data_IF_683597628327
#
_entry.id   IF_683597628327
#
_cell.length_a   1.000
_cell.length_b   1.000
_cell.length_c   1.000
_cell.angle_alpha   90.00
_cell.angle_beta   90.00
_cell.angle_gamma   90.00
#
_symmetry.space_group_name_H-M   'P 1'
#
loop_
_entity.id
_entity.type
_entity.pdbx_description
1 polymer ?
#
# COMPACT_ATOMS: atom_id res chain seq x y z
N UNK A 1 17.10 -11.64 -34.60
CA UNK A 1 18.29 -11.44 -35.49
C UNK A 1 19.67 -12.21 -35.60
N UNK A 2 20.07 -12.31 -36.86
CA UNK A 2 21.47 -13.25 -36.84
C UNK A 2 22.48 -12.55 -37.43
N UNK A 3 23.54 -12.88 -36.34
CA UNK A 3 24.71 -12.12 -36.14
C UNK A 3 26.35 -13.10 -37.05
N UNK A 4 26.80 -12.87 -37.83
CA UNK A 4 27.95 -13.68 -38.45
C UNK A 4 29.27 -13.11 -38.63
N UNK A 5 30.14 -13.62 -37.78
CA UNK A 5 31.67 -13.14 -38.51
C UNK A 5 32.91 -13.89 -37.66
N UNK A 6 33.81 -13.18 -37.60
CA UNK A 6 35.03 -13.65 -37.11
C UNK A 6 35.56 -12.87 -35.55
N UNK A 7 35.71 -14.17 -34.55
CA UNK A 7 35.68 -12.95 -33.36
C UNK A 7 37.47 -13.32 -33.05
N UNK A 8 37.68 -12.58 -32.29
CA UNK A 8 39.17 -11.89 -31.98
C UNK A 8 39.03 -11.73 -31.00
N UNK A 9 40.67 -12.47 -30.61
CA UNK A 9 41.29 -11.21 -28.81
C UNK A 9 41.30 -9.85 -29.30
N UNK A 10 41.65 -9.34 -28.16
CA UNK A 10 42.33 -7.76 -28.05
C UNK A 10 43.46 -7.30 -28.73
N UNK A 11 44.42 -8.34 -29.20
CA UNK A 11 45.70 -8.38 -30.21
C UNK A 11 44.87 -8.86 -31.44
N UNK A 12 44.08 -9.19 -31.89
CA UNK A 12 43.39 -9.27 -33.43
C UNK A 12 43.89 -10.68 -33.89
N UNK A 13 44.12 -11.55 -32.51
CA UNK A 13 44.25 -13.29 -33.12
C UNK A 13 42.67 -13.76 -33.02
N UNK A 14 42.60 -14.56 -33.59
CA UNK A 14 41.45 -15.06 -33.95
C UNK A 14 41.10 -15.87 -32.36
N UNK A 15 39.64 -16.00 -32.04
CA UNK A 15 39.45 -17.09 -30.64
C UNK A 15 39.21 -18.07 -31.28
N UNK A 16 39.54 -19.29 -30.00
CA UNK A 16 39.77 -20.61 -30.18
C UNK A 16 38.41 -21.44 -30.37
N UNK A 17 38.21 -22.49 -31.14
CA UNK A 17 36.97 -23.31 -31.61
C UNK A 17 36.32 -23.69 -29.56
N UNK A 18 35.04 -23.19 -29.60
CA UNK A 18 34.35 -23.67 -28.35
C UNK A 18 34.10 -22.23 -27.68
N UNK A 19 34.98 -21.44 -28.05
CA UNK A 19 34.63 -20.23 -26.90
C UNK A 19 33.23 -19.58 -27.13
N UNK A 20 32.58 -20.02 -26.12
CA UNK A 20 31.24 -19.37 -26.13
C UNK A 20 31.24 -17.91 -26.52
N UNK A 21 30.19 -17.39 -27.30
CA UNK A 21 29.47 -16.02 -27.73
C UNK A 21 28.12 -16.16 -27.51
N UNK A 22 28.14 -15.00 -26.33
CA UNK A 22 26.40 -14.67 -26.06
C UNK A 22 26.13 -13.35 -26.30
N UNK A 23 24.87 -12.51 -26.71
CA UNK A 23 24.00 -11.77 -26.50
C UNK A 23 23.13 -11.39 -25.55
N UNK A 24 23.81 -10.04 -25.08
CA UNK A 24 22.92 -9.67 -23.81
C UNK A 24 22.15 -8.07 -24.55
N UNK A 25 21.07 -8.34 -23.85
CA UNK A 25 20.12 -6.86 -23.90
C UNK A 25 19.38 -6.83 -22.67
N UNK A 26 19.70 -5.57 -22.10
CA UNK A 26 19.75 -5.52 -20.74
C UNK A 26 19.88 -5.63 -19.72
N UNK A 27 21.44 -6.78 -19.81
CA UNK A 27 21.73 -7.72 -18.83
C UNK A 27 21.02 -9.12 -19.11
N UNK A 28 20.13 -9.56 -19.87
CA UNK A 28 19.35 -10.95 -19.73
C UNK A 28 20.32 -11.50 -21.57
N UNK A 29 20.26 -12.79 -21.36
CA UNK A 29 20.50 -13.27 -22.19
C UNK A 29 19.81 -13.45 -23.36
N UNK A 30 19.97 -13.27 -24.51
CA UNK A 30 18.68 -13.74 -26.13
C UNK A 30 19.33 -14.02 -26.64
N UNK A 31 20.51 -15.17 -26.23
CA UNK A 31 21.40 -16.05 -27.52
C UNK A 31 21.15 -17.50 -27.11
N UNK A 32 20.96 -18.08 -28.53
CA UNK A 32 21.20 -19.43 -29.02
C UNK A 32 22.14 -20.48 -28.30
N UNK A 33 22.77 -20.08 -27.25
CA UNK A 33 24.09 -21.22 -26.64
C UNK A 33 25.20 -21.06 -27.72
N UNK A 34 25.82 -20.04 -28.34
CA UNK A 34 26.53 -20.33 -29.44
C UNK A 34 27.85 -20.48 -29.54
N UNK A 35 28.55 -20.56 -30.41
CA UNK A 35 30.24 -20.74 -29.83
C UNK A 35 30.72 -20.13 -31.24
N UNK A 36 32.28 -20.46 -31.15
CA UNK A 36 33.20 -20.29 -32.07
C UNK A 36 33.23 -21.60 -32.68
N UNK A 37 32.88 -21.53 -34.30
CA UNK A 37 33.16 -22.77 -34.92
C UNK A 37 34.73 -23.59 -35.45
N UNK A 38 35.28 -22.68 -35.49
CA UNK A 38 36.67 -22.83 -36.36
C UNK A 38 37.70 -22.44 -36.01
N UNK A 39 39.38 -22.48 -36.42
CA UNK A 39 40.60 -22.05 -35.45
C UNK A 39 40.32 -20.80 -36.55
N UNK A 40 39.46 -20.45 -37.55
CA UNK A 40 39.84 -18.73 -37.71
C UNK A 40 38.84 -17.69 -37.07
N UNK A 41 37.83 -18.38 -35.80
CA UNK A 41 37.01 -17.40 -34.99
C UNK A 41 35.86 -17.34 -35.44
N UNK A 42 35.50 -17.71 -36.70
CA UNK A 42 34.36 -18.01 -37.70
C UNK A 42 32.95 -18.42 -36.45
N UNK A 43 32.27 -17.64 -36.11
CA UNK A 43 30.72 -18.07 -35.36
C UNK A 43 29.55 -17.04 -35.93
N UNK A 44 28.32 -18.14 -35.79
CA UNK A 44 27.22 -17.27 -35.80
C UNK A 44 26.10 -17.50 -34.69
N UNK A 45 25.59 -16.61 -34.44
CA UNK A 45 24.82 -16.60 -33.20
C UNK A 45 23.31 -15.80 -33.79
N UNK A 46 22.02 -16.55 -33.18
CA UNK A 46 21.08 -16.00 -33.24
C UNK A 46 20.27 -14.78 -31.55
N UNK A 47 20.00 -14.13 -31.92
CA UNK A 47 19.62 -13.24 -30.83
C UNK A 47 17.82 -12.99 -30.83
N UNK A 48 17.54 -13.53 -30.12
CA UNK A 48 15.89 -13.07 -30.04
C UNK A 48 15.39 -11.73 -29.99
N UNK A 49 14.38 -11.67 -30.01
CA UNK A 49 13.81 -10.02 -29.64
C UNK A 49 12.31 -10.91 -29.04
N UNK A 50 11.97 -9.38 -28.59
CA UNK A 50 10.27 -9.32 -27.98
C UNK A 50 9.28 -10.09 -28.68
N UNK A 51 8.64 -10.23 -28.16
CA UNK A 51 6.96 -11.02 -28.69
C UNK A 51 6.17 -9.79 -28.51
N UNK A 52 6.06 -9.26 -29.67
CA UNK A 52 4.63 -8.20 -29.73
C UNK A 52 3.63 -8.39 -30.19
N UNK A 53 2.78 -7.78 -29.66
CA UNK A 53 1.08 -8.24 -30.38
C UNK A 53 1.49 -7.71 -31.75
N UNK A 54 -0.15 -7.77 -32.06
CA UNK A 54 -0.14 -7.34 -33.65
C UNK A 54 -0.59 -6.04 -33.93
N UNK A 55 -0.44 -5.06 -32.47
CA UNK A 55 -0.57 -3.47 -32.81
C UNK A 55 1.57 -3.20 -32.20
N UNK A 56 2.45 -3.80 -32.12
CA UNK A 56 3.48 -3.47 -32.17
C UNK A 56 4.03 -2.65 -30.13
N UNK A 57 3.08 -3.54 -29.72
CA UNK A 57 3.54 -3.06 -27.93
C UNK A 57 3.78 -4.57 -27.54
N UNK A 58 4.97 -4.23 -26.25
CA UNK A 58 5.45 -5.26 -25.88
C UNK A 58 4.04 -6.45 -25.52
N UNK A 59 3.79 -7.48 -25.33
CA UNK A 59 2.85 -8.28 -24.36
C UNK A 59 2.96 -8.17 -23.24
N UNK A 60 4.45 -7.11 -22.51
CA UNK A 60 4.18 -7.04 -20.85
C UNK A 60 4.41 -5.85 -21.05
N UNK A 61 3.48 -5.50 -20.63
CA UNK A 61 3.53 -3.85 -20.29
C UNK A 61 3.88 -3.11 -19.17
N UNK A 62 4.55 -3.97 -18.06
CA UNK A 62 5.09 -4.12 -16.91
C UNK A 62 6.50 -3.68 -16.70
N UNK A 63 6.93 -5.17 -17.69
CA UNK A 63 8.80 -4.76 -18.04
C UNK A 63 8.90 -4.67 -19.25
N UNK A 64 9.58 -4.23 -19.75
CA UNK A 64 10.27 -4.88 -21.07
C UNK A 64 10.94 -5.84 -21.37
N UNK A 65 10.73 -6.91 -22.40
CA UNK A 65 11.20 -8.39 -22.46
C UNK A 65 11.63 -8.51 -23.67
N UNK A 66 13.21 -7.71 -23.71
CA UNK A 66 13.65 -8.66 -25.23
C UNK A 66 14.29 -7.24 -25.57
N UNK A 67 14.99 -7.23 -26.81
CA UNK A 67 15.63 -5.92 -27.55
C UNK A 67 14.08 -5.48 -28.62
N UNK A 68 13.86 -4.56 -28.53
CA UNK A 68 13.28 -3.17 -29.72
C UNK A 68 13.85 -3.37 -30.72
N UNK A 69 13.01 -2.63 -31.86
CA UNK A 69 14.00 -2.15 -32.57
C UNK A 69 15.17 -1.14 -32.10
N UNK A 70 16.11 -1.12 -32.98
CA UNK A 70 17.23 0.12 -32.43
C UNK A 70 17.73 -0.23 -31.06
N UNK A 71 17.14 -1.14 -30.09
CA UNK A 71 18.30 -1.74 -28.83
C UNK A 71 19.72 -2.30 -29.33
N UNK A 72 20.35 -1.68 -28.29
CA UNK A 72 21.64 -2.31 -28.15
C UNK A 72 22.11 -3.75 -27.71
N UNK A 73 22.32 -4.61 -28.87
CA UNK A 73 23.04 -5.91 -28.55
C UNK A 73 24.14 -5.99 -28.21
N UNK A 74 24.36 -6.27 -27.17
CA UNK A 74 25.90 -6.33 -26.27
C UNK A 74 26.55 -7.78 -26.51
N UNK A 75 27.99 -8.21 -26.90
CA UNK A 75 28.13 -9.70 -26.70
C UNK A 75 29.42 -9.41 -25.87
N UNK A 76 29.43 -11.08 -25.34
CA UNK A 76 30.31 -11.35 -24.58
C UNK A 76 30.77 -12.82 -24.73
N UNK A 77 32.04 -13.19 -24.50
CA UNK A 77 32.95 -14.35 -24.78
C UNK A 77 32.22 -15.55 -23.65
N UNK A 78 31.21 -15.37 -23.21
CA UNK A 78 30.85 -15.84 -21.68
C UNK A 78 29.44 -15.95 -21.48
N UNK A 79 28.76 -16.33 -20.10
CA UNK A 79 28.01 -15.84 -19.49
C UNK A 79 28.00 -15.06 -18.06
N UNK A 80 27.33 -13.89 -17.94
CA UNK A 80 27.76 -13.12 -16.84
C UNK A 80 27.72 -13.75 -15.40
N UNK A 81 27.97 -15.16 -15.24
CA UNK A 81 28.17 -16.31 -13.73
C UNK A 81 29.30 -16.05 -13.41
N UNK A 82 30.42 -15.37 -14.33
CA UNK A 82 31.27 -15.09 -13.65
C UNK A 82 32.14 -14.21 -14.57
N UNK A 83 33.54 -13.76 -14.25
CA UNK A 83 34.45 -12.47 -14.80
C UNK A 83 34.49 -12.78 -16.72
N UNK A 84 33.69 -12.13 -17.28
CA UNK A 84 33.39 -12.41 -18.52
C UNK A 84 34.17 -11.20 -19.72
N UNK A 85 34.98 -11.48 -20.41
CA UNK A 85 35.19 -10.62 -21.16
C UNK A 85 34.11 -10.34 -22.21
N UNK A 86 34.25 -9.16 -22.50
CA UNK A 86 33.16 -8.12 -23.70
C UNK A 86 33.76 -7.70 -24.99
N UNK A 87 33.23 -7.82 -25.84
CA UNK A 87 33.34 -7.74 -27.18
C UNK A 87 33.10 -6.09 -26.89
N UNK A 88 34.26 -5.53 -27.97
CA UNK A 88 33.91 -3.84 -28.35
C UNK A 88 32.59 -3.53 -29.04
N UNK A 89 32.12 -4.79 -29.98
CA UNK A 89 31.01 -4.66 -30.85
C UNK A 89 29.60 -4.29 -30.21
N UNK A 90 29.21 -3.67 -30.66
CA UNK A 90 27.44 -3.27 -30.19
C UNK A 90 26.43 -3.26 -31.61
N UNK A 91 25.71 -4.14 -31.55
CA UNK A 91 24.65 -4.25 -32.93
C UNK A 91 23.36 -3.82 -32.76
N UNK A 92 22.37 -2.67 -33.33
CA UNK A 92 21.38 -2.64 -33.33
C UNK A 92 20.51 -3.42 -33.66
N UNK A 93 19.56 -4.09 -32.46
CA UNK A 93 18.65 -5.18 -32.74
C UNK A 93 17.57 -4.80 -33.64
N UNK A 94 17.50 -5.77 -34.96
CA UNK A 94 16.45 -6.04 -35.90
C UNK A 94 16.15 -7.20 -36.17
N UNK A 95 14.65 -7.42 -36.44
CA UNK A 95 13.46 -8.34 -36.72
C UNK A 95 13.95 -9.05 -38.10
N UNK A 96 14.55 -10.15 -37.69
CA UNK A 96 15.38 -11.01 -38.98
C UNK A 96 16.22 -10.71 -39.83
N UNK A 97 17.17 -10.08 -39.39
CA UNK A 97 18.44 -9.35 -40.02
C UNK A 97 19.04 -10.11 -39.95
N UNK A 98 20.16 -10.23 -40.83
CA UNK A 98 21.55 -10.97 -41.03
C UNK A 98 22.40 -10.07 -41.17
N UNK A 99 23.44 -10.17 -40.17
CA UNK A 99 24.24 -8.78 -39.94
C UNK A 99 25.62 -9.24 -39.74
N UNK A 100 26.65 -9.02 -41.12
CA UNK A 100 27.92 -9.59 -41.18
C UNK A 100 28.57 -8.71 -39.70
N UNK A 101 29.14 -9.04 -38.76
CA UNK A 101 29.65 -8.66 -37.83
C UNK A 101 31.18 -9.26 -37.65
N UNK A 102 32.73 -8.68 -37.75
CA UNK A 102 33.43 -8.81 -36.85
C UNK A 102 33.62 -8.84 -35.19
N UNK A 103 33.76 -9.20 -34.31
CA UNK A 103 34.26 -9.25 -33.25
C UNK A 103 35.47 -9.16 -32.53
N UNK A 104 35.65 -8.49 -31.56
CA UNK A 104 37.35 -7.97 -31.42
C UNK A 104 37.13 -7.58 -29.22
N UNK A 105 37.57 -9.05 -28.76
CA UNK A 105 37.30 -8.57 -27.25
C UNK A 105 37.96 -7.03 -26.77
N UNK A 106 36.97 -6.30 -25.74
CA UNK A 106 37.15 -5.00 -25.26
C UNK A 106 38.84 -5.23 -24.54
N UNK A 107 39.24 -4.17 -24.52
CA UNK A 107 40.22 -4.04 -22.92
C UNK A 107 39.49 -4.20 -21.58
N UNK A 108 40.32 -5.02 -20.73
CA UNK A 108 40.26 -5.65 -19.78
C UNK A 108 39.88 -4.45 -18.87
N UNK A 109 40.26 -3.36 -18.92
CA UNK A 109 39.96 -1.85 -18.29
C UNK A 109 38.58 -1.93 -18.02
N UNK A 110 38.35 -1.99 -18.99
CA UNK A 110 36.45 -1.71 -19.75
C UNK A 110 35.64 -2.76 -19.29
N UNK A 111 36.16 -3.95 -19.04
CA UNK A 111 35.27 -5.34 -18.84
C UNK A 111 35.17 -5.16 -17.15
N UNK A 112 33.98 -5.30 -16.64
CA UNK A 112 33.28 -5.29 -15.29
C UNK A 112 34.01 -6.90 -14.64
N UNK A 113 34.05 -6.01 -13.16
CA UNK A 113 34.30 -7.62 -12.40
C UNK A 113 32.26 -7.96 -11.80
N UNK A 114 32.61 -9.08 -11.82
CA UNK A 114 31.79 -10.77 -11.52
C UNK A 114 30.75 -9.76 -10.45
N UNK A 115 30.40 -9.12 -9.92
CA UNK A 115 30.33 -8.46 -8.78
C UNK A 115 28.76 -8.67 -8.75
N UNK A 116 27.57 -9.02 -7.96
CA UNK A 116 26.56 -9.72 -7.74
C UNK A 116 25.67 -9.24 -6.92
N UNK A 117 24.28 -9.07 -6.95
CA UNK A 117 23.40 -8.88 -5.75
C UNK A 117 23.27 -10.24 -5.34
N UNK A 118 23.61 -9.66 -3.91
CA UNK A 118 23.63 -10.53 -2.89
C UNK A 118 21.96 -10.56 -2.20
N UNK A 119 21.67 -9.68 -1.82
CA UNK A 119 20.64 -9.26 -1.07
C UNK A 119 19.61 -7.87 -1.21
N UNK A 120 18.46 -8.23 -1.14
CA UNK A 120 17.32 -7.47 -1.31
C UNK A 120 16.40 -6.94 -0.11
N UNK A 121 16.24 -5.66 0.70
CA UNK A 121 15.29 -5.79 1.75
C UNK A 121 14.70 -4.64 1.21
N UNK A 122 13.12 -5.19 0.72
CA UNK A 122 12.33 -3.98 -0.57
C UNK A 122 11.05 -3.30 0.99
N UNK A 123 11.19 -4.14 2.30
CA UNK A 123 9.80 -4.10 3.40
C UNK A 123 10.80 -3.96 4.04
N UNK A 124 11.08 -3.07 4.90
CA UNK A 124 12.30 -3.40 6.29
C UNK A 124 11.01 -3.31 7.33
N UNK A 125 11.59 -4.69 8.49
CA UNK A 125 10.47 -4.91 9.28
C UNK A 125 10.01 -3.46 10.35
N UNK A 126 11.06 -2.76 11.29
CA UNK A 126 11.12 -1.49 11.44
C UNK A 126 10.42 -0.66 10.75
N UNK A 127 10.31 -0.55 9.30
CA UNK A 127 10.40 0.59 8.95
C UNK A 127 11.83 1.66 8.28
N UNK A 128 12.20 2.33 8.08
CA UNK A 128 13.09 2.95 7.26
C UNK A 128 13.67 3.11 6.05
N UNK A 129 15.14 2.86 5.82
CA UNK A 129 15.34 2.50 4.25
C UNK A 129 15.24 0.76 3.94
N UNK A 130 15.05 0.99 2.79
CA UNK A 130 15.76 -0.48 2.14
C UNK A 130 16.74 -0.71 1.62
N UNK A 131 17.22 -2.05 1.91
CA UNK A 131 18.69 -2.21 1.71
C UNK A 131 18.47 -3.46 0.60
N UNK A 132 19.81 -2.52 -0.60
CA UNK A 132 20.70 -3.37 -0.83
C UNK A 132 22.06 -4.23 -0.92
N UNK A 133 22.31 -5.76 -1.19
CA UNK A 133 23.61 -6.00 -0.97
C UNK A 133 24.73 -6.35 -2.06
N UNK A 134 25.45 -6.06 -2.21
CA UNK A 134 26.45 -6.33 -3.37
C UNK A 134 27.60 -7.31 -2.50
N UNK A 135 27.42 -8.51 -2.98
CA UNK A 135 29.08 -9.63 -2.93
C UNK A 135 29.85 -9.25 -3.80
N UNK A 136 31.01 -9.91 -3.31
CA UNK A 136 32.17 -10.17 -5.08
C UNK A 136 33.19 -11.21 -4.70
N UNK A 137 32.82 -12.16 -6.32
CA UNK A 137 33.00 -13.61 -5.91
C UNK A 137 34.38 -13.52 -6.07
N UNK A 138 35.09 -12.49 -6.36
CA UNK A 138 37.12 -12.18 -6.92
C UNK A 138 37.66 -12.69 -5.81
N UNK A 139 38.73 -12.77 -6.13
CA UNK A 139 40.02 -12.71 -5.15
C UNK A 139 40.28 -11.98 -4.95
N UNK A 140 40.30 -10.61 -5.75
CA UNK A 140 40.35 -9.52 -5.74
C UNK A 140 39.22 -8.11 -4.62
N UNK A 141 39.40 -6.95 -4.17
CA UNK A 141 39.16 -6.18 -3.61
C UNK A 141 38.11 -5.47 -4.95
N UNK A 142 37.17 -5.15 -4.74
CA UNK A 142 36.16 -4.20 -6.19
C UNK A 142 35.82 -3.26 -5.46
N UNK A 143 36.11 -1.79 -6.54
CA UNK A 143 35.23 -0.61 -5.61
C UNK A 143 34.08 -0.62 -6.32
N UNK A 144 33.38 -0.09 -5.46
CA UNK A 144 31.96 -0.24 -6.15
C UNK A 144 31.01 1.51 -6.34
N UNK A 145 32.21 2.48 -6.69
CA UNK A 145 32.15 3.41 -7.97
C UNK A 145 32.08 3.77 -8.90
N UNK A 146 32.32 2.44 -9.71
CA UNK A 146 32.04 1.55 -10.87
C UNK A 146 30.67 1.58 -10.87
N UNK A 147 30.48 1.32 -10.46
CA UNK A 147 28.68 0.41 -10.40
C UNK A 147 27.28 1.30 -10.30
N UNK A 148 26.23 1.45 -10.52
CA UNK A 148 25.29 1.70 -9.82
C UNK A 148 24.06 0.25 -9.98
N UNK A 149 23.29 1.39 -9.26
CA UNK A 149 21.79 0.18 -9.63
C UNK A 149 20.93 1.24 -10.44
N UNK A 150 20.17 0.30 -11.32
CA UNK A 150 19.03 0.96 -12.09
C UNK A 150 17.69 -0.35 -12.09
N UNK A 151 16.39 0.72 -11.73
CA UNK A 151 15.49 0.01 -12.14
C UNK A 151 14.62 0.38 -13.01
N UNK A 152 13.82 -0.68 -13.59
CA UNK A 152 12.79 -0.75 -14.65
C UNK A 152 11.80 -0.11 -14.60
N UNK A 153 11.13 0.68 -15.45
CA UNK A 153 9.76 1.32 -15.32
C UNK A 153 8.77 0.79 -16.37
N UNK A 154 7.99 1.24 -16.42
CA UNK A 154 6.76 -0.06 -17.77
C UNK A 154 7.07 0.75 -18.74
N UNK A 155 7.56 -0.05 -19.68
CA UNK A 155 7.70 0.22 -20.86
C UNK A 155 8.60 0.58 -21.71
N UNK A 156 10.03 0.58 -20.47
CA UNK A 156 11.60 0.66 -20.87
C UNK A 156 12.34 0.29 -19.92
N UNK A 157 13.38 0.04 -19.93
CA UNK A 157 14.46 -0.43 -19.57
C UNK A 157 15.56 0.68 -18.74
N UNK A 158 14.65 1.83 -18.47
CA UNK A 158 15.61 2.88 -17.79
C UNK A 158 14.44 3.42 -16.85
N UNK A 159 15.49 3.73 -15.20
CA UNK A 159 14.43 4.21 -14.46
C UNK A 159 15.41 4.74 -13.20
N UNK A 160 15.00 5.10 -12.29
CA UNK A 160 15.67 5.74 -10.86
C UNK A 160 17.08 5.02 -10.38
N UNK A 161 17.93 5.40 -10.61
CA UNK A 161 19.36 5.33 -10.44
C UNK A 161 20.10 5.32 -8.77
N UNK A 162 20.63 4.84 -8.62
CA UNK A 162 21.19 5.02 -7.09
C UNK A 162 22.94 5.05 -7.36
N UNK A 163 23.86 5.69 -7.01
CA UNK A 163 25.17 4.86 -6.96
C UNK A 163 25.48 4.40 -5.76
N UNK A 164 26.37 3.20 -6.41
CA UNK A 164 27.05 2.77 -5.15
C UNK A 164 28.42 3.23 -4.64
N UNK A 165 28.83 3.06 -3.47
CA UNK A 165 30.45 3.68 -2.92
C UNK A 165 31.23 2.82 -2.16
N UNK A 166 32.39 3.11 -2.31
CA UNK A 166 33.33 2.05 -1.22
C UNK A 166 33.59 0.60 -1.77
N UNK A 167 34.37 -0.24 -1.34
CA UNK A 167 34.65 -1.40 -1.92
C UNK A 167 34.67 -2.51 -0.91
N UNK A 168 34.29 -3.74 -2.05
CA UNK A 168 33.58 -4.56 -1.72
C UNK A 168 35.28 -6.00 -1.01
N UNK A 169 35.08 -6.49 -0.01
CA UNK A 169 36.58 -7.32 0.03
C UNK A 169 36.56 -8.71 -1.00
N UNK A 170 37.78 -9.32 -1.33
CA UNK A 170 37.54 -10.51 -2.11
C UNK A 170 36.39 -11.58 -1.16
N UNK A 171 35.72 -12.20 -2.21
CA UNK A 171 34.82 -13.21 -1.18
C UNK A 171 33.64 -12.48 -0.24
N UNK A 172 33.81 -11.16 -0.24
CA UNK A 172 32.83 -10.47 0.87
C UNK A 172 31.56 -9.77 0.39
N UNK A 173 31.09 -9.12 1.19
CA UNK A 173 29.51 -8.32 0.71
C UNK A 173 29.65 -6.84 1.60
N UNK A 174 28.89 -6.25 1.00
CA UNK A 174 28.77 -4.67 1.39
C UNK A 174 26.97 -4.66 1.09
N UNK A 175 26.55 -3.90 2.29
CA UNK A 175 25.44 -3.75 2.03
C UNK A 175 25.03 -2.11 2.24
N UNK A 176 24.11 -1.25 1.29
CA UNK A 176 23.90 0.17 0.96
C UNK A 176 22.00 0.32 1.20
N UNK A 177 21.74 1.54 1.98
CA UNK A 177 20.46 1.94 2.13
C UNK A 177 20.26 2.31 0.84
N UNK A 178 18.89 2.21 0.63
CA UNK A 178 18.15 2.84 -1.11
C UNK A 178 17.33 3.64 -0.32
N UNK A 179 17.16 4.17 0.93
CA UNK A 179 15.78 4.99 1.52
C UNK A 179 14.92 4.46 1.21
N UNK A 180 13.78 4.53 1.57
CA UNK A 180 12.73 4.24 2.17
C UNK A 180 11.44 4.07 1.10
N UNK A 181 11.73 4.34 -0.35
CA UNK A 181 10.73 4.37 -1.12
C UNK A 181 11.34 3.79 -2.97
N UNK A 182 12.68 3.91 -2.67
CA UNK A 182 13.70 3.26 -3.67
C UNK A 182 12.97 1.97 -5.02
N UNK A 183 12.58 1.12 -4.02
CA UNK A 183 11.92 0.27 -4.88
C UNK A 183 10.48 -0.04 -4.56
N UNK A 184 9.37 -0.84 -5.58
CA UNK A 184 8.21 -0.97 -5.01
C UNK A 184 8.29 -2.65 -4.44
N UNK A 185 7.58 -1.72 -3.02
CA UNK A 185 7.21 -3.36 -2.17
C UNK A 185 6.88 -4.69 -2.72
N UNK A 186 6.06 -4.24 -3.93
CA UNK A 186 5.46 -5.54 -4.46
C UNK A 186 6.13 -5.74 -5.55
N UNK A 187 6.91 -5.26 -5.89
CA UNK A 187 7.92 -5.99 -7.09
C UNK A 187 8.84 -5.00 -8.09
N UNK A 188 10.08 -5.73 -8.42
CA UNK A 188 10.42 -4.89 -9.19
C UNK A 188 11.68 -5.25 -10.39
N UNK A 189 12.19 -4.97 -11.32
CA UNK A 189 13.06 -5.31 -12.08
C UNK A 189 14.44 -4.55 -11.55
N UNK A 190 15.33 -5.26 -10.82
CA UNK A 190 16.74 -4.43 -10.22
C UNK A 190 17.77 -4.78 -11.05
N UNK A 191 18.65 -3.56 -11.36
CA UNK A 191 20.03 -4.16 -12.22
C UNK A 191 21.05 -3.39 -11.65
N UNK A 192 22.19 -4.50 -11.22
CA UNK A 192 23.82 -3.78 -10.79
C UNK A 192 24.45 -3.70 -12.59
N UNK A 193 24.47 -2.37 -12.68
CA UNK A 193 25.23 -1.12 -14.62
C UNK A 193 26.72 -1.26 -13.47
N UNK A 194 27.73 -1.80 -14.68
CA UNK A 194 29.20 -1.07 -14.62
C UNK A 194 28.85 0.04 -15.53
N UNK A 195 29.58 1.20 -14.83
CA UNK A 195 30.16 2.23 -15.59
C UNK A 195 31.38 2.04 -16.17
N UNK A 196 30.75 1.59 -17.51
CA UNK A 196 32.06 2.13 -18.67
C UNK A 196 32.86 3.28 -18.55
N UNK A 197 34.14 3.68 -18.53
CA UNK A 197 34.46 4.22 -18.54
C UNK A 197 35.22 4.94 -19.65
N UNK A 198 34.36 3.89 -20.83
CA UNK A 198 34.79 4.36 -22.49
C UNK A 198 36.51 4.09 -22.89
N UNK A 199 36.64 4.84 -24.08
CA UNK A 199 38.53 5.07 -24.65
C UNK A 199 38.54 4.06 -25.73
N UNK A 200 39.54 3.97 -26.02
CA UNK A 200 40.28 2.91 -27.35
C UNK A 200 39.89 1.72 -26.94
N UNK A 201 39.50 1.01 -27.70
CA UNK A 201 39.17 -0.78 -27.77
C UNK A 201 38.23 -0.74 -26.39
N UNK A 202 37.59 -0.01 -25.85
CA UNK A 202 36.26 0.24 -24.97
C UNK A 202 35.35 -1.20 -25.63
N UNK A 203 35.06 -2.04 -24.46
CA UNK A 203 34.12 -2.91 -24.72
C UNK A 203 32.75 -2.42 -24.53
N UNK A 204 31.84 -2.97 -25.41
CA UNK A 204 30.56 -2.64 -25.44
C UNK A 204 30.38 -1.14 -26.36
N UNK A 205 31.08 -0.79 -27.04
CA UNK A 205 31.08 0.60 -27.64
C UNK A 205 31.16 1.77 -26.80
N UNK A 206 31.66 1.83 -25.25
CA UNK A 206 31.93 2.77 -24.47
C UNK A 206 30.67 2.85 -23.75
N UNK A 207 29.57 1.67 -24.06
CA UNK A 207 28.31 1.41 -23.39
C UNK A 207 28.09 0.85 -21.84
N UNK A 208 27.42 1.38 -20.61
CA UNK A 208 27.35 1.05 -19.56
C UNK A 208 27.00 -0.40 -19.56
N UNK A 209 27.29 -1.73 -18.80
CA UNK A 209 27.09 -2.94 -18.82
C UNK A 209 26.22 -3.79 -17.79
N UNK A 210 25.22 -3.47 -18.03
CA UNK A 210 24.49 -4.80 -16.69
C UNK A 210 25.10 -6.27 -16.46
N UNK A 211 25.70 -5.93 -15.07
CA UNK A 211 26.69 -7.43 -14.83
C UNK A 211 25.65 -8.36 -13.98
N UNK A 212 24.47 -7.97 -13.40
CA UNK A 212 23.37 -8.62 -12.93
C UNK A 212 22.14 -8.01 -13.06
N UNK A 213 20.88 -9.04 -12.86
CA UNK A 213 19.57 -8.55 -12.73
C UNK A 213 19.09 -9.17 -11.92
N UNK A 214 17.65 -8.98 -11.26
CA UNK A 214 17.24 -9.57 -10.37
C UNK A 214 15.53 -9.14 -10.29
N UNK A 215 14.49 -9.78 -10.66
CA UNK A 215 13.57 -9.49 -10.96
C UNK A 215 12.32 -10.20 -10.30
N UNK A 216 11.99 -9.15 -9.20
CA UNK A 216 11.05 -10.07 -8.42
C UNK A 216 9.29 -9.71 -8.45
N UNK A 217 8.88 -10.34 -7.55
CA UNK A 217 7.10 -9.73 -7.57
C UNK A 217 6.36 -10.46 -6.78
N UNK A 218 5.34 -9.98 -6.15
CA UNK A 218 4.45 -10.28 -5.31
C UNK A 218 3.65 -10.94 -5.73
N UNK A 219 3.02 -12.76 -5.25
CA UNK A 219 2.20 -13.22 -6.24
C UNK A 219 0.94 -12.64 -5.76
N UNK A 220 0.62 -11.86 -4.99
CA UNK A 220 -0.97 -11.31 -4.91
C UNK A 220 -0.94 -9.79 -4.35
N UNK A 221 -1.20 -9.55 -5.42
CA UNK A 221 -1.08 -7.53 -5.62
C UNK A 221 -0.15 -7.22 -6.46
N UNK A 222 0.94 -7.91 -6.25
CA UNK A 222 2.02 -7.17 -7.54
C UNK A 222 1.58 -6.61 -8.56
N UNK A 223 2.91 -5.42 -8.42
CA UNK A 223 2.08 -4.44 -9.68
C UNK A 223 2.95 -4.58 -10.63
N UNK A 224 4.00 -6.02 -10.90
CA UNK A 224 4.22 -6.83 -11.88
C UNK A 224 3.57 -7.79 -11.85
N UNK A 225 2.95 -7.95 -12.91
CA UNK A 225 2.18 -9.58 -13.71
C UNK A 225 3.33 -10.29 -13.36
N UNK A 226 3.22 -11.51 -12.53
CA UNK A 226 3.82 -12.80 -13.20
C UNK A 226 3.02 -13.28 -14.17
N UNK A 227 3.91 -13.03 -15.49
CA UNK A 227 3.64 -13.42 -16.87
C UNK A 227 4.43 -14.67 -17.19
N UNK A 228 3.54 -15.83 -17.32
CA UNK A 228 4.41 -17.14 -17.63
C UNK A 228 4.42 -17.45 -18.54
N UNK A 229 5.74 -17.30 -19.10
CA UNK A 229 6.16 -17.62 -20.53
C UNK A 229 6.72 -16.88 -21.76
N UNK A 230 6.95 -15.57 -20.88
CA UNK A 230 7.82 -14.55 -21.72
C UNK A 230 9.22 -13.84 -21.31
N UNK A 231 9.41 -13.87 -20.24
CA UNK A 231 10.34 -13.93 -19.94
C UNK A 231 11.78 -14.66 -20.05
N UNK A 232 12.63 -14.56 -20.70
CA UNK A 232 13.61 -15.68 -20.52
C UNK A 232 14.21 -15.56 -19.01
N UNK A 233 14.69 -14.39 -18.32
CA UNK A 233 14.80 -14.75 -17.10
C UNK A 233 13.75 -14.69 -15.77
N UNK A 234 13.58 -15.52 -15.75
CA UNK A 234 12.28 -16.11 -14.61
C UNK A 234 12.61 -15.03 -13.03
N UNK A 235 10.98 -15.18 -13.02
CA UNK A 235 10.85 -13.83 -11.50
C UNK A 235 11.26 -14.56 -10.39
N UNK A 236 11.82 -13.91 -9.52
CA UNK A 236 11.91 -14.57 -8.00
C UNK A 236 10.32 -13.85 -7.38
N UNK A 237 10.26 -14.27 -6.22
CA UNK A 237 9.23 -13.90 -5.22
C UNK A 237 9.91 -12.71 -4.65
N UNK A 238 8.75 -11.60 -3.84
CA UNK A 238 8.88 -10.47 -4.01
C UNK A 238 9.45 -10.92 -1.98
N UNK A 239 10.56 -9.84 -1.44
CA UNK A 239 10.53 -10.28 -0.24
C UNK A 239 9.22 -9.18 0.71
N UNK A 240 8.52 -9.67 1.64
CA UNK A 240 7.62 -9.28 2.40
C UNK A 240 8.04 -8.22 3.76
N UNK A 241 7.02 -8.04 4.29
CA UNK A 241 7.98 -7.27 5.93
C UNK A 241 8.96 -8.01 6.41
N UNK A 242 9.75 -7.42 6.98
CA UNK A 242 10.81 -8.02 7.58
C UNK A 242 12.06 -9.35 6.67
N UNK A 243 11.64 -9.50 5.50
CA UNK A 243 12.42 -10.78 4.77
C UNK A 243 14.00 -9.89 3.93
N UNK A 244 14.51 -10.67 3.19
CA UNK A 244 15.40 -10.52 2.60
C UNK A 244 15.03 -11.61 1.12
N UNK A 245 15.15 -11.19 -0.06
CA UNK A 245 15.78 -11.68 -1.10
C UNK A 245 16.77 -11.83 -0.69
N UNK A 246 17.19 -13.08 -0.95
CA UNK A 246 18.96 -13.41 -0.96
C UNK A 246 19.51 -14.32 -1.51
N UNK A 247 20.53 -14.46 -2.23
CA UNK A 247 21.19 -15.63 -2.93
C UNK A 247 21.52 -17.00 -1.79
N UNK A 248 21.02 -17.86 -2.76
CA UNK A 248 20.84 -19.32 -2.09
C UNK A 248 21.93 -19.33 -1.58
N UNK A 249 23.12 -19.93 -2.90
CA UNK A 249 24.85 -19.00 -2.35
C UNK A 249 25.40 -18.21 -2.25
N UNK A 250 26.07 -17.74 -1.83
CA UNK A 250 26.77 -16.74 -1.83
C UNK A 250 27.38 -16.29 -3.03
N UNK A 251 27.52 -14.91 -3.62
CA UNK A 251 27.93 -14.99 -4.77
C UNK A 251 27.06 -16.12 -6.09
N UNK A 252 26.31 -16.97 -5.75
CA UNK A 252 26.44 -17.99 -7.26
C UNK A 252 25.41 -17.29 -7.61
N UNK A 253 25.51 -17.91 -8.76
CA UNK A 253 24.82 -17.06 -10.21
C UNK A 253 24.68 -18.02 -10.94
N UNK A 254 23.54 -18.70 -11.66
CA UNK A 254 23.09 -19.81 -12.61
C UNK A 254 22.35 -18.81 -13.53
N UNK A 255 21.99 -17.69 -13.96
CA UNK A 255 21.47 -16.83 -14.27
C UNK A 255 19.79 -17.48 -14.26
N UNK A 256 19.44 -17.93 -12.98
CA UNK A 256 18.14 -18.32 -12.79
C UNK A 256 17.14 -18.25 -11.44
N UNK A 257 15.94 -18.19 -11.53
CA UNK A 257 15.09 -17.54 -9.95
C UNK A 257 15.78 -18.93 -9.40
N UNK A 258 15.92 -19.56 -9.44
CA UNK A 258 16.78 -20.82 -8.33
C UNK A 258 17.82 -20.22 -7.47
N UNK A 259 18.26 -19.12 -8.26
CA UNK A 259 19.65 -18.35 -6.98
C UNK A 259 19.34 -17.54 -5.97
N UNK A 260 17.90 -17.81 -6.17
CA UNK A 260 17.32 -16.86 -4.71
C UNK A 260 16.32 -17.60 -4.38
N UNK A 261 16.63 -16.78 -2.51
CA UNK A 261 15.58 -17.27 -1.63
C UNK A 261 15.02 -16.45 -0.93
N UNK A 262 13.61 -16.78 -0.13
CA UNK A 262 13.62 -15.24 0.79
C UNK A 262 14.02 -16.10 2.19
N UNK A 263 14.51 -14.97 2.67
CA UNK A 263 15.24 -15.14 4.22
C UNK A 263 14.76 -13.94 4.80
N UNK A 264 14.87 -14.40 6.41
CA UNK A 264 14.66 -13.50 7.39
C UNK A 264 15.70 -12.19 7.11
N UNK A 265 15.19 -11.05 7.70
CA UNK A 265 15.90 -9.77 7.20
C UNK A 265 17.22 -9.58 8.49
N UNK A 266 18.57 -9.65 8.07
CA UNK A 266 19.56 -9.67 8.67
C UNK A 266 19.53 -8.87 10.39
N UNK A 267 19.78 -9.28 11.02
CA UNK A 267 20.30 -8.40 12.40
C UNK A 267 18.56 -8.41 13.07
N UNK A 268 17.60 -8.85 12.51
CA UNK A 268 15.96 -8.66 13.43
C UNK A 268 16.34 -9.00 14.43
N UNK A 269 15.71 -8.30 16.08
CA UNK A 269 15.42 -9.63 16.93
C UNK A 269 14.69 -10.54 16.67
N UNK A 270 14.74 -11.46 17.64
CA UNK A 270 13.57 -12.32 17.78
C UNK A 270 11.80 -11.85 18.08
N UNK A 271 11.33 -12.63 17.03
CA UNK A 271 9.94 -11.80 16.89
C UNK A 271 9.02 -12.26 17.92
N UNK A 272 8.07 -11.45 18.56
CA UNK A 272 7.34 -11.36 19.75
C UNK A 272 5.76 -12.08 19.07
N UNK A 273 4.89 -12.11 20.37
CA UNK A 273 3.49 -11.93 19.29
C UNK A 273 3.08 -11.34 19.58
N UNK A 274 2.26 -10.34 18.16
CA UNK A 274 1.53 -9.42 18.42
C UNK A 274 0.71 -9.21 19.66
N UNK A 275 0.25 -8.10 19.70
CA UNK A 275 -0.85 -7.55 20.95
C UNK A 275 -2.03 -6.91 20.12
N UNK A 276 -3.26 -7.38 20.79
CA UNK A 276 -4.19 -6.90 19.86
C UNK A 276 -5.46 -6.40 21.72
N UNK A 277 -6.14 -5.55 21.30
CA UNK A 277 -7.32 -5.37 22.01
C UNK A 277 -8.87 -4.80 21.47
N UNK A 278 -10.03 -5.15 21.71
CA UNK A 278 -11.08 -4.92 21.21
C UNK A 278 -11.44 -3.89 22.15
N UNK A 279 -11.62 -2.91 21.54
CA UNK A 279 -11.77 -1.25 22.51
C UNK A 279 -13.52 -1.13 22.21
N UNK A 280 -14.12 -1.62 20.93
CA UNK A 280 -15.42 -1.53 20.98
C UNK A 280 -15.76 -2.46 19.90
N UNK A 281 -17.19 -2.94 20.41
CA UNK A 281 -17.97 -3.09 21.69
C UNK A 281 -16.94 -3.37 22.83
N UNK A 282 -17.77 -1.96 24.33
CA UNK A 282 -17.21 -2.50 25.52
C UNK A 282 -17.66 -3.68 26.08
N UNK A 283 -16.91 -4.21 27.23
CA UNK A 283 -17.82 -5.32 27.67
C UNK A 283 -18.92 -5.14 28.22
N UNK A 284 -19.49 -6.25 27.64
CA UNK A 284 -21.26 -6.16 28.31
C UNK A 284 -22.07 -4.18 27.46
N UNK A 285 -21.81 -3.99 26.75
CA UNK A 285 -22.37 -2.37 25.88
C UNK A 285 -23.27 -3.89 25.14
N UNK A 286 -24.64 -2.69 25.59
CA UNK A 286 -25.81 -2.76 24.22
C UNK A 286 -25.26 -2.02 23.34
N UNK A 287 -25.20 -2.99 22.11
CA UNK A 287 -25.26 -2.72 20.77
C UNK A 287 -26.89 -2.70 20.23
N UNK A 288 -27.52 -1.24 19.37
CA UNK A 288 -28.47 -1.43 18.91
C UNK A 288 -29.04 -2.11 17.44
N UNK A 289 -29.72 -2.97 17.53
CA UNK A 289 -30.20 -4.01 17.10
C UNK A 289 -30.73 -3.81 15.72
N UNK A 290 -30.17 -3.69 14.37
CA UNK A 290 -30.61 -3.33 12.97
C UNK A 290 -29.99 -2.30 12.67
N UNK A 291 -28.99 -1.87 13.21
CA UNK A 291 -28.38 -0.68 12.63
C UNK A 291 -26.25 -0.89 12.44
N UNK A 292 -26.02 -0.34 11.40
CA UNK A 292 -24.71 -0.29 11.47
C UNK A 292 -23.69 0.30 12.87
N UNK A 293 -23.10 -0.74 12.96
CA UNK A 293 -22.12 -0.39 14.19
C UNK A 293 -20.55 -0.33 13.98
N UNK A 294 -19.56 0.49 14.21
CA UNK A 294 -18.46 -0.03 14.27
C UNK A 294 -18.23 -0.64 15.39
N UNK A 295 -17.13 -1.52 14.68
CA UNK A 295 -16.21 -2.27 15.52
C UNK A 295 -14.63 -1.96 15.58
N UNK A 296 -14.28 -1.66 16.68
CA UNK A 296 -12.85 -1.23 16.71
C UNK A 296 -11.69 -1.76 17.63
N UNK A 297 -10.51 -1.63 17.42
CA UNK A 297 -9.35 -2.33 17.99
C UNK A 297 -8.13 -1.80 17.97
N UNK A 298 -7.00 -1.83 18.94
CA UNK A 298 -5.94 -1.49 18.89
C UNK A 298 -5.23 -2.79 18.88
N UNK A 299 -3.85 -2.46 17.93
CA UNK A 299 -2.97 -3.66 18.12
C UNK A 299 -1.50 -2.82 17.79
N UNK A 300 -0.40 -3.71 18.24
CA UNK A 300 0.87 -3.56 18.09
C UNK A 300 1.91 -4.87 18.56
N UNK A 301 2.94 -4.66 17.59
CA UNK A 301 3.86 -5.58 17.59
C UNK A 301 5.21 -5.13 18.10
N UNK A 302 6.00 -5.71 18.22
CA UNK A 302 7.50 -5.68 18.78
C UNK A 302 8.79 -5.37 17.47
N UNK A 303 8.41 -5.70 16.45
CA UNK A 303 9.04 -6.15 15.55
C UNK A 303 8.45 -4.98 14.48
N UNK A 304 6.74 -5.19 13.75
CA UNK A 304 6.28 -4.63 12.83
C UNK A 304 5.77 -3.77 13.09
N UNK A 305 5.37 -2.66 12.28
CA UNK A 305 4.47 -1.50 12.23
C UNK A 305 2.92 -2.10 12.27
N UNK A 306 1.83 -1.17 12.98
CA UNK A 306 0.48 -2.15 12.95
C UNK A 306 0.04 -2.05 11.27
N UNK A 307 0.43 -1.13 10.28
CA UNK A 307 -0.08 -1.52 9.06
C UNK A 307 0.46 -2.78 8.27
N UNK A 308 1.51 -3.65 8.42
CA UNK A 308 1.96 -4.68 8.22
C UNK A 308 0.95 -5.86 9.32
N UNK A 309 0.27 -5.40 9.83
CA UNK A 309 0.33 -6.82 10.76
C UNK A 309 -1.75 -7.00 9.88
N UNK A 310 -1.92 -8.25 9.69
CA UNK A 310 -3.38 -8.91 9.14
C UNK A 310 -3.63 -9.04 10.16
N UNK A 311 -5.36 -8.79 9.86
CA UNK A 311 -6.36 -9.16 11.00
C UNK A 311 -7.48 -9.57 10.34
N UNK A 312 -8.04 -10.36 10.87
CA UNK A 312 -9.33 -10.84 10.78
C UNK A 312 -10.43 -10.52 11.84
N UNK A 313 -11.41 -10.58 11.57
CA UNK A 313 -13.25 -9.82 12.67
C UNK A 313 -13.71 -10.77 12.49
N UNK A 314 -14.76 -11.60 13.35
CA UNK A 314 -15.26 -12.42 13.21
C UNK A 314 -16.93 -12.06 14.30
N UNK A 315 -17.70 -12.25 13.69
CA UNK A 315 -18.98 -11.45 15.33
C UNK A 315 -19.69 -12.62 15.28
N UNK A 316 -20.20 -13.75 16.57
CA UNK A 316 -20.68 -14.33 16.37
C UNK A 316 -22.34 -13.97 17.94
N UNK A 317 -23.13 -14.57 17.44
CA UNK A 317 -24.60 -14.78 17.53
C UNK A 317 -25.08 -15.70 17.78
N UNK A 318 -25.84 -16.11 18.80
CA UNK A 318 -27.07 -16.95 18.50
C UNK A 318 -26.69 -18.28 17.79
N UNK A 319 -25.42 -18.55 17.69
CA UNK A 319 -24.58 -19.85 17.13
C UNK A 319 -24.41 -20.03 15.47
N UNK A 320 -24.77 -18.47 15.54
CA UNK A 320 -24.37 -17.81 13.47
C UNK A 320 -22.74 -17.23 14.18
N UNK A 321 -22.31 -17.34 13.03
CA UNK A 321 -21.16 -16.57 12.89
C UNK A 321 -20.98 -15.75 11.56
N UNK A 322 -20.44 -14.34 11.41
CA UNK A 322 -20.52 -13.82 10.23
C UNK A 322 -18.82 -13.43 10.28
N UNK A 323 -18.15 -13.89 8.73
CA UNK A 323 -16.80 -12.71 8.81
C UNK A 323 -17.21 -11.42 8.57
N UNK A 324 -16.74 -10.15 9.33
CA UNK A 324 -17.32 -8.78 9.02
C UNK A 324 -15.48 -8.41 8.39
N UNK A 325 -14.21 -9.15 8.61
CA UNK A 325 -13.02 -8.51 7.92
C UNK A 325 -12.07 -9.51 7.79
N UNK A 326 -11.90 -9.94 6.34
CA UNK A 326 -11.13 -11.38 6.17
C UNK A 326 -9.65 -10.73 5.61
N UNK A 327 -8.42 -11.17 6.41
CA UNK A 327 -7.21 -10.77 6.36
C UNK A 327 -6.86 -9.47 5.64
N UNK A 328 -7.47 -8.66 6.61
CA UNK A 328 -6.99 -7.31 6.28
C UNK A 328 -5.84 -6.60 6.68
N UNK A 329 -4.48 -5.73 6.01
CA UNK A 329 -3.58 -5.04 6.42
C UNK A 329 -4.02 -4.56 7.06
N UNK A 330 -3.35 -3.45 8.79
CA UNK A 330 -3.61 -2.60 8.81
C UNK A 330 -4.68 -2.19 9.60
N UNK A 331 -5.95 -2.88 9.37
CA UNK A 331 -7.30 -2.68 9.93
C UNK A 331 -7.67 -2.48 11.06
N UNK A 332 -8.18 -1.12 11.75
CA UNK A 332 -8.23 -0.95 13.48
C UNK A 332 -9.32 -1.03 13.31
N UNK A 333 -10.32 -1.38 12.40
CA UNK A 333 -12.26 -0.90 12.58
C UNK A 333 -12.82 -1.43 11.55
N UNK A 334 -14.03 -1.89 11.95
CA UNK A 334 -14.61 -2.50 10.93
C UNK A 334 -15.98 -2.07 10.53
N UNK A 335 -17.15 -1.65 9.57
CA UNK A 335 -18.62 -1.72 9.77
C UNK A 335 -19.03 -3.30 10.08
N UNK A 336 -20.32 -3.23 10.73
CA UNK A 336 -20.56 -4.04 11.06
C UNK A 336 -22.42 -3.55 10.77
N UNK A 337 -22.88 -4.51 9.71
CA UNK A 337 -24.92 -4.41 9.68
C UNK A 337 -25.27 -5.33 10.59
N UNK A 338 -25.27 -5.00 11.97
CA UNK A 338 -25.77 -5.69 13.34
C UNK A 338 -27.12 -6.24 13.11
N UNK A 339 -27.83 -7.37 13.22
CA UNK A 339 -28.80 -8.25 12.97
C UNK A 339 -30.08 -7.56 13.70
N UNK A 340 -31.10 -7.54 13.07
CA UNK A 340 -32.09 -6.89 13.48
C UNK A 340 -33.42 -8.18 14.66
N UNK A 341 -32.25 -8.62 15.89
CA UNK A 341 -32.57 -9.48 17.04
C UNK A 341 -31.84 -9.06 18.14
N UNK A 342 -32.86 -9.85 18.96
CA UNK A 342 -32.24 -9.31 20.73
C UNK A 342 -31.41 -10.64 21.19
N UNK A 343 -29.76 -10.39 21.63
CA UNK A 343 -29.52 -11.29 21.95
C UNK A 343 -28.51 -10.86 22.93
N UNK A 344 -28.82 -11.83 24.69
CA UNK A 344 -28.28 -11.76 25.82
C UNK A 344 -26.97 -11.84 25.41
N UNK A 345 -25.89 -12.45 24.99
CA UNK A 345 -24.37 -12.61 24.56
C UNK A 345 -24.30 -12.70 23.28
N UNK A 346 -23.72 -12.02 22.52
CA UNK A 346 -23.00 -11.92 21.23
C UNK A 346 -21.23 -11.90 21.56
N UNK A 347 -20.59 -12.09 21.00
CA UNK A 347 -18.87 -11.82 20.97
C UNK A 347 -18.46 -11.65 19.40
N UNK A 348 -17.59 -10.16 19.58
CA UNK A 348 -16.59 -10.01 18.43
C UNK A 348 -15.18 -10.81 18.76
N UNK A 349 -14.84 -11.30 18.00
CA UNK A 349 -13.46 -12.03 17.99
C UNK A 349 -12.63 -11.31 16.95
N UNK A 350 -11.07 -10.32 17.37
CA UNK A 350 -10.05 -9.95 16.41
C UNK A 350 -9.27 -10.75 16.81
N UNK A 351 -8.82 -11.62 15.79
CA UNK A 351 -7.05 -12.16 15.47
C UNK A 351 -6.65 -11.23 14.58
N UNK A 352 -4.98 -11.14 15.22
CA UNK A 352 -3.86 -10.83 14.50
C UNK A 352 -2.92 -11.68 14.03
N UNK A 353 -2.73 -11.37 13.10
CA UNK A 353 -1.41 -12.15 12.64
C UNK A 353 -0.15 -11.25 11.97
N UNK A 354 1.28 -11.02 12.76
CA UNK A 354 2.17 -10.89 11.58
C UNK A 354 2.99 -11.29 10.85
N UNK A 355 3.47 -10.37 10.26
CA UNK A 355 4.53 -10.58 8.69
C UNK A 355 4.90 -12.23 8.91
N UNK A 356 5.47 -12.67 9.83
CA UNK A 356 6.52 -13.66 10.74
C UNK A 356 5.32 -14.83 11.00
N UNK A 357 4.08 -14.75 10.92
CA UNK A 357 2.95 -15.81 11.49
C UNK A 357 2.90 -16.14 12.49
N UNK A 358 3.33 -15.40 13.80
CA UNK A 358 2.87 -15.04 15.09
C UNK A 358 1.47 -14.55 15.54
N UNK A 359 0.69 -14.61 16.19
CA UNK A 359 -1.01 -14.74 16.26
C UNK A 359 -1.27 -14.36 17.55
N UNK A 360 -2.13 -13.39 18.19
CA UNK A 360 -2.89 -13.19 18.74
C UNK A 360 -4.51 -12.79 18.64
N UNK A 361 -5.11 -13.32 19.75
CA UNK A 361 -6.62 -12.77 19.56
C UNK A 361 -7.47 -12.18 20.53
N UNK A 362 -8.55 -10.82 20.66
CA UNK A 362 -9.10 -10.73 22.11
C UNK A 362 -10.11 -11.05 21.63
N UNK A 363 -11.53 -11.44 22.45
CA UNK A 363 -12.79 -11.21 22.22
C UNK A 363 -13.40 -10.66 23.19
N UNK A 364 -14.43 -9.76 22.81
CA UNK A 364 -15.69 -9.27 23.75
C UNK A 364 -17.23 -9.47 23.70
N UNK A 365 -17.29 -9.42 24.80
CA UNK A 365 -19.00 -10.08 25.25
C UNK A 365 -19.81 -8.58 24.94
N UNK A 366 -20.69 -8.96 24.33
CA UNK A 366 -22.01 -7.53 24.65
C UNK A 366 -23.32 -8.15 24.19
N UNK A 367 -24.18 -7.38 24.27
CA UNK A 367 -25.53 -7.50 23.86
C UNK A 367 -25.93 -6.73 22.90
N UNK A 368 -26.82 -7.64 21.77
CA UNK A 368 -27.51 -7.17 20.89
C UNK A 368 -28.99 -6.79 21.50
N UNK A 369 -29.56 -5.43 21.19
CA UNK A 369 -30.68 -5.29 21.86
C UNK A 369 -31.61 -4.38 21.12
N UNK A 370 -32.54 -5.10 21.02
CA UNK A 370 -33.72 -4.11 19.99
C UNK A 370 -33.73 -2.63 20.90
N UNK A 371 -33.85 -1.61 19.89
CA UNK A 371 -34.28 -0.30 20.51
C UNK A 371 -35.72 -0.40 21.26
N UNK A 372 -35.55 -0.09 22.44
CA UNK A 372 -36.74 -0.38 23.30
C UNK A 372 -37.98 0.91 22.85
N UNK A 373 -39.12 0.30 22.45
CA UNK A 373 -40.04 1.23 21.37
C UNK A 373 -40.32 2.08 22.95
N UNK A 374 -40.41 1.78 23.83
CA UNK A 374 -41.00 2.92 25.46
C UNK A 374 -39.79 3.34 26.03
N UNK A 375 -38.27 3.16 25.93
CA UNK A 375 -37.33 4.20 26.29
C UNK A 375 -37.54 5.63 25.66
N UNK A 376 -38.03 6.26 26.66
CA UNK A 376 -38.47 7.40 26.60
C UNK A 376 -40.08 7.90 27.02
N UNK A 377 -40.90 6.71 26.80
CA UNK A 377 -41.80 6.96 27.31
C UNK A 377 -42.56 6.92 28.72
N UNK A 378 -41.66 7.00 29.19
CA UNK A 378 -42.26 6.98 30.59
C UNK A 378 -42.72 8.44 31.47
N UNK A 379 -41.89 9.64 31.14
CA UNK A 379 -42.00 10.81 31.18
C UNK A 379 -43.44 11.10 30.93
N UNK A 380 -43.48 10.84 29.49
CA UNK A 380 -45.09 10.89 28.59
C UNK A 380 -45.90 10.13 29.31
N UNK A 381 -45.75 8.90 29.36
CA UNK A 381 -46.70 7.97 30.16
C UNK A 381 -47.48 8.88 31.75
N UNK A 382 -46.31 9.19 32.23
CA UNK A 382 -46.33 9.57 33.73
C UNK A 382 -47.17 11.10 33.55
N UNK A 383 -46.65 11.75 32.89
CA UNK A 383 -47.63 13.21 32.85
C UNK A 383 -48.84 12.90 32.11
N UNK A 384 -49.14 12.28 31.44
CA UNK A 384 -50.36 11.30 30.92
C UNK A 384 -51.77 10.90 31.93
N UNK A 385 -50.83 10.09 33.04
CA UNK A 385 -51.33 9.36 34.29
C UNK A 385 -51.69 10.94 35.01
N UNK A 386 -50.49 11.44 35.11
CA UNK A 386 -51.17 12.94 36.23
C UNK A 386 -52.15 13.67 35.54
N UNK A 387 -52.47 13.75 34.39
CA UNK A 387 -53.31 14.83 33.62
C UNK A 387 -55.02 14.09 33.92
N UNK A 388 -54.37 13.23 33.70
CA UNK A 388 -55.72 12.32 33.40
C UNK A 388 -56.65 12.23 35.48
N UNK A 389 -55.54 11.67 35.91
CA UNK A 389 -56.20 11.87 37.79
C UNK A 389 -56.23 13.40 38.41
N UNK A 390 -55.60 14.36 37.33
CA UNK A 390 -55.85 15.91 37.41
C UNK A 390 -57.67 16.03 37.16
N UNK A 391 -57.86 15.58 36.09
CA UNK A 391 -58.84 16.00 35.27
C UNK A 391 -59.94 15.44 36.00
N UNK A 392 -59.55 14.29 36.63
CA UNK A 392 -61.08 13.14 37.43
C UNK A 392 -61.24 14.02 38.78
N UNK A 393 -59.81 14.29 39.33
CA UNK A 393 -60.41 15.43 40.52
C UNK A 393 -60.94 16.58 40.84
N UNK A 394 -60.33 17.32 39.04
CA UNK A 394 -61.42 18.33 38.76
C UNK A 394 -62.52 18.18 38.63
N UNK A 395 -62.67 17.51 38.16
CA UNK A 395 -64.45 17.06 37.47
C UNK A 395 -65.29 16.30 38.45
N UNK A 396 -64.27 15.50 39.42
CA UNK A 396 -65.30 15.25 40.83
C UNK A 396 -66.20 16.64 41.42
N UNK A 397 -64.83 17.58 41.33
CA UNK A 397 -64.79 19.00 41.99
C UNK A 397 -66.04 19.42 41.82
N UNK A 398 -66.04 19.85 40.21
CA UNK A 398 -66.78 20.31 39.69
C UNK A 398 -68.58 19.85 39.25
N UNK A 399 -68.59 18.73 39.75
CA UNK A 399 -69.39 17.69 39.77
C UNK A 399 -70.27 17.55 41.30
N UNK A 400 -69.33 17.92 42.09
CA UNK A 400 -70.10 18.44 43.86
C UNK A 400 -70.20 19.59 44.00
N UNK A 401 -69.65 20.46 43.43
CA UNK A 401 -69.88 21.84 42.94
C UNK A 401 -71.33 22.34 42.80
N UNK A 402 -71.56 21.92 41.93
CA UNK A 402 -73.17 21.62 40.67
C UNK A 402 -73.73 20.78 41.45
N UNK A 403 -73.82 20.53 42.47
CA UNK A 403 -75.26 19.59 43.54
C UNK A 403 -75.29 20.48 44.74
N UNK A 404 -74.90 22.11 45.00
CA UNK A 404 -75.38 22.97 46.02
C UNK A 404 -76.60 24.20 45.24
N UNK A 405 -77.53 23.92 45.81
CA UNK A 405 -78.96 24.95 45.15
C UNK A 405 -78.23 26.27 45.68
N UNK A 406 -78.58 27.63 45.16
CA UNK A 406 -78.23 28.81 45.06
C UNK A 406 -79.01 29.87 46.12
N UNK A 407 -78.20 30.85 46.59
CA UNK A 407 -78.73 32.11 47.61
C UNK A 407 -77.61 33.36 48.05
N UNK A 408 -77.98 33.95 47.82
CA UNK A 408 -78.83 35.09 47.64
C UNK A 408 -77.93 36.20 46.96
N UNK A 409 -78.33 37.42 46.33
CA UNK A 409 -77.45 38.81 45.88
C UNK A 409 -77.81 39.80 46.53
N UNK A 410 -76.29 40.47 46.88
CA UNK A 410 -76.00 41.52 47.68
C UNK A 410 -75.68 42.84 46.79
N UNK A 411 -76.50 43.81 47.55
CA UNK A 411 -76.88 45.37 47.12
C UNK A 411 -75.95 46.20 46.22
N UNK A 412 -76.67 47.33 45.30
CA UNK A 412 -75.93 47.89 44.02
C UNK A 412 -75.26 49.04 45.33
N UNK A 413 -74.24 49.91 44.74
CA UNK A 413 -73.62 51.47 45.13
C UNK A 413 -74.23 52.00 44.18
N UNK A 414 -73.98 53.63 44.40
CA UNK A 414 -74.33 55.10 43.82
C UNK A 414 -73.52 55.39 42.90
N UNK A 415 -74.06 56.26 42.30
CA UNK A 415 -73.39 56.62 40.92
C UNK A 415 -72.04 57.45 40.68
N UNK A 416 -70.96 57.09 40.20
CA UNK A 416 -70.18 57.96 40.56
C UNK A 416 -69.40 58.50 38.93
N UNK A 417 -69.10 59.54 38.80
CA UNK A 417 -68.94 60.34 37.86
C UNK A 417 -68.07 60.06 36.38
N UNK A 418 -68.28 60.79 35.23
CA UNK A 418 -67.34 60.44 34.03
C UNK A 418 -65.64 60.45 34.02
N UNK A 419 -64.96 59.71 33.32
CA UNK A 419 -64.03 59.37 33.30
C UNK A 419 -62.60 60.60 33.41
N UNK A 420 -61.90 60.35 33.86
CA UNK A 420 -60.12 61.45 34.08
C UNK A 420 -59.37 61.24 33.09
N UNK A 421 -58.58 61.57 32.00
CA UNK A 421 -58.05 61.24 31.09
C UNK A 421 -57.09 60.33 31.35
N UNK A 422 -56.40 59.33 30.72
CA UNK A 422 -55.13 58.57 31.13
C UNK A 422 -54.27 59.34 31.52
N UNK A 423 -53.33 59.22 32.77
CA UNK A 423 -51.57 59.24 32.78
C UNK A 423 -50.79 58.65 32.05
N UNK A 424 -49.60 59.14 31.63
CA UNK A 424 -48.79 58.43 30.41
C UNK A 424 -48.16 57.73 31.55
N UNK A 425 -48.35 56.16 30.22
CA UNK A 425 -47.37 55.23 30.71
C UNK A 425 -45.50 55.80 31.13
N UNK A 426 -44.81 54.72 31.97
CA UNK A 426 -43.75 55.01 32.13
C UNK A 426 -43.08 54.07 30.72
N UNK A 427 -41.98 54.63 30.38
CA UNK A 427 -41.17 53.85 29.03
C UNK A 427 -40.94 52.48 29.52
N UNK A 428 -41.39 51.75 28.54
CA UNK A 428 -40.65 50.34 28.42
C UNK A 428 -39.12 50.11 28.16
N UNK A 429 -38.57 49.49 29.13
CA UNK A 429 -37.15 49.78 28.90
C UNK A 429 -36.79 48.70 27.60
N UNK A 430 -36.10 48.81 26.43
CA UNK A 430 -35.94 47.83 25.81
C UNK A 430 -35.31 46.55 26.02
N UNK A 431 -35.61 45.65 25.20
CA UNK A 431 -34.92 44.14 25.89
C UNK A 431 -33.68 44.94 24.72
N UNK A 432 -32.56 44.22 25.47
CA UNK A 432 -31.15 44.40 25.03
C UNK A 432 -30.91 44.11 23.81
N UNK A 433 -30.60 45.08 22.86
CA UNK A 433 -30.16 44.43 21.59
C UNK A 433 -29.56 43.49 21.09
N UNK A 434 -30.12 42.58 20.76
CA UNK A 434 -29.25 40.98 20.31
C UNK A 434 -27.58 41.43 19.92
N UNK A 435 -26.75 40.35 20.33
CA UNK A 435 -25.14 40.63 19.71
C UNK A 435 -25.26 41.03 18.21
N UNK A 436 -24.12 42.03 17.98
CA UNK A 436 -24.38 41.70 16.30
C UNK A 436 -24.45 40.58 15.87
N UNK A 437 -25.09 40.69 14.58
CA UNK A 437 -25.46 39.37 13.70
C UNK A 437 -26.07 38.38 13.94
N UNK A 438 -26.97 38.46 15.18
CA UNK A 438 -28.13 37.42 15.76
C UNK A 438 -29.32 38.50 15.70
N UNK A 439 -30.49 37.56 15.58
CA UNK A 439 -31.45 38.05 15.32
C UNK A 439 -32.53 36.72 16.70
N UNK A 440 -33.51 37.27 17.49
CA UNK A 440 -34.22 36.75 18.65
C UNK A 440 -35.60 35.85 18.12
N UNK A 441 -35.70 34.74 18.36
CA UNK A 441 -36.60 33.92 17.90
C UNK A 441 -37.78 34.11 18.37
N UNK A 442 -38.74 34.35 17.80
CA UNK A 442 -39.87 34.87 18.58
C UNK A 442 -41.03 33.80 19.32
N UNK A 443 -40.63 32.72 18.80
CA UNK A 443 -41.34 31.64 19.91
C UNK A 443 -40.55 31.40 20.91
N UNK A 444 -38.94 31.29 21.36
CA UNK A 444 -38.80 30.89 22.19
C UNK A 444 -37.41 31.46 22.52
N UNK A 445 -37.07 33.07 22.52
CA UNK A 445 -36.68 34.39 22.57
C UNK A 445 -35.32 33.59 22.68
N UNK A 446 -34.73 32.26 22.26
CA UNK A 446 -33.35 32.48 21.79
C UNK A 446 -32.82 32.78 20.99
N UNK A 447 -31.42 33.53 20.70
CA UNK A 447 -30.67 34.53 19.96
C UNK A 447 -29.60 33.33 18.96
N UNK A 448 -30.03 33.60 17.84
CA UNK A 448 -29.80 33.00 16.37
C UNK A 448 -29.00 33.61 15.82
N UNK A 449 -28.01 33.31 14.58
CA UNK A 449 -27.40 33.76 13.74
C UNK A 449 -28.43 34.45 13.00
N UNK A 450 -28.28 35.59 12.48
CA UNK A 450 -29.18 36.24 11.42
C UNK A 450 -29.36 35.52 9.49
N UNK A 451 -27.99 34.46 9.69
CA UNK A 451 -28.00 33.59 8.60
C UNK A 451 -29.03 32.51 8.51
N UNK A 452 -29.39 31.97 9.87
CA UNK A 452 -30.38 31.24 10.25
C UNK A 452 -31.37 31.03 9.65
N UNK A 453 -32.17 29.82 8.82
CA UNK A 453 -33.21 30.57 8.01
C UNK A 453 -34.11 29.40 9.45
N UNK A 454 -33.90 28.61 10.40
CA UNK A 454 -34.47 28.22 11.36
C UNK A 454 -33.67 28.15 12.67
N UNK A 455 -34.73 28.27 13.72
CA UNK A 455 -33.98 28.56 15.08
C UNK A 455 -33.68 26.96 15.79
N UNK A 456 -32.21 26.93 15.21
CA UNK A 456 -32.08 25.02 16.04
C UNK A 456 -32.72 25.09 17.42
N UNK A 457 -32.99 25.32 18.39
CA UNK A 457 -33.50 25.20 19.94
C UNK A 457 -34.77 24.95 19.50
N UNK A 458 -35.82 25.51 18.65
CA UNK A 458 -37.48 25.20 18.54
C UNK A 458 -38.19 24.90 17.25
N UNK A 459 -37.12 24.68 16.43
CA UNK A 459 -37.49 24.80 14.68
C UNK A 459 -38.23 25.39 14.12
N UNK A 460 -38.33 27.23 14.66
CA UNK A 460 -39.27 28.11 14.26
C UNK A 460 -38.50 28.54 12.71
N UNK A 461 -39.16 28.55 11.64
CA UNK A 461 -38.48 29.11 10.39
C UNK A 461 -38.90 30.47 10.52
N UNK A 462 -37.79 31.24 10.10
CA UNK A 462 -37.70 32.84 9.81
C UNK A 462 -38.13 33.45 8.29
N UNK A 463 -38.75 34.16 8.38
CA UNK A 463 -39.62 34.80 7.16
C UNK A 463 -38.56 35.17 6.42
N UNK A 464 -37.88 34.63 5.00
CA UNK A 464 -36.95 34.66 4.18
C UNK A 464 -36.51 33.71 3.44
N UNK A 465 -35.81 33.92 2.27
CA UNK A 465 -35.63 32.71 0.79
C UNK A 465 -34.12 32.28 1.82
N UNK A 466 -33.99 31.01 1.50
CA UNK A 466 -32.79 29.90 2.36
C UNK A 466 -31.34 30.65 1.83
#
# INVERSE_FOLDING_TARGET
MRTEGRAYDLLGSPLGPGTPIRTFVDGVEYANASRVRNALGDFSILTDGNWVTGGGASETPEVLEGPALGDAVLFAAGEFTGATPVFQEVVPWQTAAVVAQDLHLGSSATTPEPVKIQGIVAWPARGGDQVLSVCNPTSAAVSLADYYLEVDRPGTYHGPTADLSGVVPAGGEASFPLGATYLTRTGDAVKLVFRNPDGANAAAAGLDIVVDRVEFNASEGGTLSWEPGNTILPDVLAPGPGRILERAAFCGDTNTAGDFRIGIEPGLPPNGVPSVRVSSPAPGQSVPAGRTFVVGWTMSDDLFSADTIRVWVNASWAGTTSVLLAGTLGATSVPWNVPDLDVPLATITVDVADPFGARASDSVSFRIARPDPFAGLGVPVAILIAVVLGAFVVWGYLRASRRMDPGPVPPRPPPSAPAAPPLPRPPETPAPAPPEGKKICPRCATAVLDRDWVCFFCGYRFPGPP
#
